data_IF_198073462849
#
_entry.id   IF_198073462849
#
_cell.length_a   1.000
_cell.length_b   1.000
_cell.length_c   1.000
_cell.angle_alpha   90.00
_cell.angle_beta   90.00
_cell.angle_gamma   90.00
#
_symmetry.space_group_name_H-M   'P 1'
#
loop_
_entity.id
_entity.type
_entity.pdbx_description
1 polymer ?
#
# COMPACT_ATOMS: atom_id res chain seq x y z
N UNK A 1 7.41 -22.16 1.94
CA UNK A 1 7.66 -22.68 3.77
C UNK A 1 9.26 -21.64 3.82
N UNK A 2 10.18 -22.19 3.16
CA UNK A 2 11.23 -21.31 3.45
C UNK A 2 11.58 -19.96 3.49
N UNK A 3 10.85 -19.44 2.79
CA UNK A 3 10.55 -18.32 2.93
C UNK A 3 10.05 -17.16 3.79
N UNK A 4 8.58 -17.56 4.28
CA UNK A 4 8.26 -17.31 5.71
C UNK A 4 8.59 -17.71 6.63
N UNK A 5 9.59 -18.88 7.17
CA UNK A 5 10.38 -18.73 8.03
C UNK A 5 11.68 -17.83 7.96
N UNK A 6 11.93 -17.29 7.21
CA UNK A 6 13.49 -16.14 6.66
C UNK A 6 12.79 -14.72 6.65
N UNK A 7 11.63 -14.51 6.56
CA UNK A 7 10.56 -13.22 6.42
C UNK A 7 10.09 -13.08 8.22
N UNK A 8 9.98 -14.13 8.69
CA UNK A 8 9.64 -14.16 10.21
C UNK A 8 7.60 -13.49 10.00
N UNK A 9 7.11 -14.34 8.48
CA UNK A 9 5.69 -13.77 8.43
C UNK A 9 5.07 -12.32 7.54
N UNK A 10 6.87 -12.41 6.77
CA UNK A 10 6.91 -11.71 5.25
C UNK A 10 6.32 -12.22 4.31
N UNK A 11 6.21 -11.57 3.45
CA UNK A 11 5.98 -12.17 2.09
C UNK A 11 6.81 -12.15 0.63
N UNK A 12 6.60 -12.57 -0.66
CA UNK A 12 7.30 -13.09 -1.83
C UNK A 12 6.64 -11.69 -2.46
N UNK A 13 7.98 -11.26 -3.65
CA UNK A 13 7.46 -10.77 -4.51
C UNK A 13 9.04 -11.10 -5.78
N UNK A 14 8.22 -11.52 -7.37
CA UNK A 14 8.75 -12.19 -7.93
C UNK A 14 8.44 -10.95 -9.49
N UNK A 15 9.61 -10.66 -9.78
CA UNK A 15 9.57 -9.78 -11.29
C UNK A 15 9.60 -11.18 -12.21
N UNK A 16 8.57 -11.94 -12.21
CA UNK A 16 8.96 -13.04 -12.85
C UNK A 16 8.18 -14.45 -12.98
N UNK A 17 8.23 -15.36 -13.35
CA UNK A 17 7.41 -16.63 -13.76
C UNK A 17 7.74 -17.63 -12.21
N UNK A 18 6.72 -17.85 -11.59
CA UNK A 18 6.05 -18.69 -10.68
C UNK A 18 6.27 -20.31 -10.99
N UNK A 19 6.95 -21.26 -10.36
CA UNK A 19 6.18 -22.70 -10.76
C UNK A 19 5.80 -23.05 -9.41
N UNK A 20 5.27 -24.59 -9.12
CA UNK A 20 4.69 -25.14 -8.41
C UNK A 20 3.55 -24.31 -7.17
N UNK A 21 2.00 -23.76 -8.21
CA UNK A 21 1.31 -23.14 -7.31
C UNK A 21 0.63 -23.60 -6.38
N UNK A 22 0.43 -25.20 -6.58
CA UNK A 22 -0.61 -25.76 -5.51
C UNK A 22 0.53 -25.95 -4.28
N UNK A 23 2.13 -25.66 -4.54
CA UNK A 23 2.63 -26.19 -3.06
C UNK A 23 2.32 -24.59 -2.50
N UNK A 24 2.42 -23.44 -3.46
CA UNK A 24 2.80 -22.09 -3.18
C UNK A 24 1.35 -21.65 -2.17
N UNK A 25 0.26 -21.94 -2.62
CA UNK A 25 -0.88 -21.39 -2.40
C UNK A 25 -1.38 -22.18 -1.44
N UNK A 26 -0.96 -23.42 -0.59
CA UNK A 26 -0.67 -23.93 0.68
C UNK A 26 0.09 -23.16 1.60
N UNK A 27 0.60 -22.51 1.45
CA UNK A 27 1.23 -21.63 2.41
C UNK A 27 0.83 -20.38 2.61
N UNK A 28 0.24 -20.29 4.04
CA UNK A 28 -0.21 -18.86 4.79
C UNK A 28 1.09 -17.91 4.18
N UNK A 29 1.34 -17.21 2.89
CA UNK A 29 2.27 -16.22 2.64
C UNK A 29 1.42 -15.18 1.73
N UNK A 30 1.89 -13.85 1.14
CA UNK A 30 1.27 -13.16 0.63
C UNK A 30 2.45 -13.26 -0.73
N UNK A 31 2.32 -13.42 -1.62
CA UNK A 31 2.53 -13.91 -2.81
C UNK A 31 2.61 -12.66 -4.16
N UNK A 32 4.01 -12.25 -4.85
CA UNK A 32 3.34 -11.56 -6.03
C UNK A 32 4.15 -12.17 -6.90
N UNK A 33 3.48 -12.26 -8.15
CA UNK A 33 4.23 -12.77 -9.63
C UNK A 33 3.32 -12.13 -10.95
N UNK A 34 4.37 -12.28 -12.14
CA UNK A 34 3.99 -12.32 -13.48
C UNK A 34 2.97 -13.28 -13.75
N UNK A 35 3.61 -14.26 -13.80
CA UNK A 35 3.17 -15.54 -14.09
C UNK A 35 3.52 -17.10 -13.77
N UNK A 36 2.91 -17.94 -14.05
CA UNK A 36 3.24 -19.77 -13.22
C UNK A 36 3.73 -20.17 -14.95
N UNK A 37 5.04 -20.68 -15.05
CA UNK A 37 5.24 -21.67 -15.82
C UNK A 37 6.29 -22.66 -15.07
N UNK A 38 5.72 -24.03 -15.35
CA UNK A 38 6.47 -24.84 -14.70
C UNK A 38 8.17 -25.64 -15.36
N UNK A 39 8.63 -24.62 -16.13
CA UNK A 39 9.97 -24.83 -16.64
C UNK A 39 10.74 -24.76 -15.12
N UNK A 40 11.99 -25.50 -15.06
CA UNK A 40 12.89 -25.08 -14.58
C UNK A 40 13.46 -23.95 -14.54
N UNK A 41 14.35 -23.36 -13.88
CA UNK A 41 15.18 -22.11 -13.86
C UNK A 41 16.23 -22.77 -14.21
N UNK A 42 16.38 -22.06 -15.86
CA UNK A 42 17.69 -22.36 -16.25
C UNK A 42 18.22 -20.82 -16.95
N UNK A 43 19.34 -21.09 -17.60
CA UNK A 43 20.11 -19.91 -18.19
C UNK A 43 20.00 -18.63 -17.23
N UNK A 44 19.86 -18.62 -15.68
CA UNK A 44 20.08 -17.80 -15.19
C UNK A 44 21.21 -17.97 -13.97
N UNK A 45 22.07 -16.64 -13.66
CA UNK A 45 22.98 -16.75 -12.28
C UNK A 45 22.28 -15.53 -11.24
N UNK A 46 22.84 -16.34 -10.12
CA UNK A 46 22.43 -15.05 -8.76
C UNK A 46 23.56 -14.21 -9.11
N UNK A 47 23.00 -13.00 -9.19
CA UNK A 47 24.10 -11.96 -9.43
C UNK A 47 24.31 -10.97 -8.22
N UNK A 48 23.31 -10.74 -7.48
CA UNK A 48 23.76 -10.51 -6.05
C UNK A 48 22.42 -10.59 -4.92
N UNK A 49 22.89 -10.50 -3.46
CA UNK A 49 21.49 -10.32 -2.75
C UNK A 49 22.18 -8.94 -2.25
N UNK A 50 20.61 -7.92 -1.29
CA UNK A 50 20.83 -7.30 -0.89
C UNK A 50 21.87 -5.74 -1.88
N UNK A 51 21.33 -6.25 -3.25
CA UNK A 51 21.35 -5.42 -4.24
C UNK A 51 20.44 -4.45 -4.47
N UNK A 52 20.43 -2.93 -4.97
CA UNK A 52 19.28 -2.25 -5.66
C UNK A 52 18.62 -3.28 -6.83
N UNK A 53 17.68 -3.61 -7.09
CA UNK A 53 17.34 -4.86 -7.98
C UNK A 53 15.98 -3.45 -9.04
N UNK A 54 15.52 -3.84 -10.11
CA UNK A 54 14.32 -3.65 -10.34
C UNK A 54 13.47 -4.44 -10.50
N UNK A 55 12.01 -3.43 -10.21
CA UNK A 55 10.69 -4.58 -10.20
C UNK A 55 9.76 -4.20 -11.06
N UNK A 56 9.45 -4.57 -12.23
CA UNK A 56 8.59 -3.48 -13.04
C UNK A 56 9.33 -2.29 -13.71
N UNK A 57 8.76 -1.36 -13.03
CA UNK A 57 9.17 -0.02 -13.33
C UNK A 57 10.10 0.62 -12.49
N UNK A 58 9.86 -0.11 -10.85
CA UNK A 58 10.91 0.96 -9.97
C UNK A 58 11.87 0.16 -9.63
N UNK A 59 12.53 1.02 -9.10
CA UNK A 59 14.36 0.54 -8.57
C UNK A 59 13.73 0.69 -7.05
N UNK A 60 14.10 -0.87 -6.39
CA UNK A 60 13.78 -1.05 -5.10
C UNK A 60 15.28 -1.50 -4.42
N UNK A 61 15.14 -0.74 -3.31
CA UNK A 61 16.40 -0.54 -2.27
C UNK A 61 16.54 -1.56 -1.23
N UNK A 62 17.59 -2.42 -0.69
CA UNK A 62 17.43 -2.88 0.59
C UNK A 62 16.70 -2.14 1.43
N UNK A 63 16.08 -2.86 2.41
CA UNK A 63 15.52 -1.73 3.56
C UNK A 63 14.24 -1.15 3.08
N UNK A 64 13.89 -1.05 1.90
CA UNK A 64 12.54 -0.97 1.67
C UNK A 64 11.01 -1.44 2.02
N UNK A 65 10.19 -0.24 2.26
CA UNK A 65 8.61 -1.19 2.63
C UNK A 65 8.10 -1.57 2.00
N UNK A 66 7.65 -2.98 1.96
CA UNK A 66 7.00 -3.23 0.86
C UNK A 66 5.46 -3.49 1.39
N UNK A 67 4.79 -2.88 0.92
CA UNK A 67 3.32 -3.35 1.50
C UNK A 67 2.20 -3.63 0.11
N UNK A 68 2.32 -4.39 0.43
CA UNK A 68 0.49 -5.50 -0.82
C UNK A 68 -0.71 -5.17 -0.47
N UNK A 69 -1.06 -4.97 -1.27
CA UNK A 69 -3.13 -4.80 -1.48
C UNK A 69 -3.38 -5.75 -2.64
N UNK A 70 -4.99 -6.14 -3.32
CA UNK A 70 -5.28 -6.82 -4.29
C UNK A 70 -5.15 -5.58 -5.97
N UNK A 71 -4.49 -4.45 -5.60
CA UNK A 71 -4.35 -3.94 -6.36
C UNK A 71 -2.82 -3.99 -7.41
N UNK A 72 -1.83 -4.46 -6.03
CA UNK A 72 -0.92 -4.59 -6.64
C UNK A 72 0.25 -4.49 -5.29
N UNK A 73 1.75 -4.04 -5.17
CA UNK A 73 2.65 -4.04 -4.63
C UNK A 73 3.38 -2.30 -4.92
N UNK A 74 3.49 -2.45 -3.46
CA UNK A 74 4.10 -0.86 -3.05
C UNK A 74 5.33 -0.51 -2.62
N UNK A 75 6.37 -0.36 -3.31
CA UNK A 75 7.78 -0.06 -2.07
C UNK A 75 7.86 1.15 -2.14
N UNK A 76 7.92 1.56 -0.63
CA UNK A 76 8.33 2.59 0.08
C UNK A 76 9.55 2.59 0.77
N UNK A 77 10.46 3.61 0.45
CA UNK A 77 11.79 3.95 1.02
C UNK A 77 11.62 4.66 2.79
N UNK A 78 12.44 3.77 3.23
CA UNK A 78 12.11 4.15 4.93
C UNK A 78 12.57 5.46 5.16
N UNK A 79 12.93 6.25 4.74
CA UNK A 79 12.67 7.81 4.99
C UNK A 79 11.35 8.75 4.96
N UNK A 80 10.86 7.84 3.66
CA UNK A 80 9.89 8.33 3.05
C UNK A 80 8.37 8.05 3.89
N UNK A 81 8.29 7.23 5.17
CA UNK A 81 7.21 6.37 5.50
C UNK A 81 6.67 6.61 6.38
N UNK A 82 6.95 7.54 7.09
CA UNK A 82 6.39 8.60 7.85
C UNK A 82 5.36 9.87 7.05
N UNK A 83 5.93 10.41 6.32
CA UNK A 83 5.20 11.11 5.07
C UNK A 83 4.02 10.24 4.71
N UNK A 84 4.16 9.18 3.98
CA UNK A 84 3.47 8.60 3.18
C UNK A 84 2.36 8.08 4.45
N UNK A 85 2.31 7.72 5.71
CA UNK A 85 1.31 7.45 6.70
C UNK A 85 0.79 8.37 7.11
N UNK A 86 1.51 10.08 6.84
CA UNK A 86 0.81 11.45 7.92
C UNK A 86 -0.54 11.65 6.64
N UNK A 87 -0.02 11.31 5.31
CA UNK A 87 -0.53 11.73 3.63
C UNK A 87 -1.77 10.87 3.44
N UNK A 88 -1.81 9.17 3.82
CA UNK A 88 -2.74 8.13 3.82
C UNK A 88 -3.65 8.48 4.98
N UNK A 89 -3.42 8.82 6.15
CA UNK A 89 -4.10 9.34 7.32
C UNK A 89 -5.30 10.50 6.69
N UNK A 90 -4.62 11.39 6.05
CA UNK A 90 -5.56 12.53 5.73
C UNK A 90 -6.44 12.38 4.60
N UNK A 91 -6.16 11.45 3.42
CA UNK A 91 -6.07 11.26 2.31
C UNK A 91 -8.06 10.08 3.13
N UNK A 92 -7.72 9.35 3.79
CA UNK A 92 -8.71 8.52 4.49
C UNK A 92 -9.56 9.51 4.85
N UNK A 93 -9.33 10.32 5.66
CA UNK A 93 -10.35 11.30 6.51
C UNK A 93 -10.95 12.24 4.95
N UNK A 94 -10.39 12.24 4.29
CA UNK A 94 -10.91 13.17 3.37
C UNK A 94 -12.20 12.61 2.25
N UNK A 95 -11.68 11.29 2.44
CA UNK A 95 -12.65 10.37 1.06
C UNK A 95 -13.97 10.07 2.02
N UNK A 96 -13.49 9.60 3.89
CA UNK A 96 -14.80 9.39 4.90
C UNK A 96 -15.69 10.39 4.69
N UNK A 97 -15.32 11.69 4.62
CA UNK A 97 -15.70 13.19 4.94
C UNK A 97 -17.01 13.14 3.32
N UNK A 98 -16.24 12.98 2.58
CA UNK A 98 -16.67 13.29 0.87
C UNK A 98 -17.87 12.05 0.52
N UNK A 99 -17.55 10.84 1.17
CA UNK A 99 -18.76 10.11 0.86
C UNK A 99 -19.90 10.00 1.89
N UNK A 100 -19.77 10.94 3.32
CA UNK A 100 -20.79 11.21 4.39
C UNK A 100 -21.85 12.19 3.70
N UNK A 101 -21.06 13.28 2.34
CA UNK A 101 -21.88 14.84 1.81
C UNK A 101 -22.25 13.85 0.76
N UNK A 102 -21.74 13.46 -0.17
CA UNK A 102 -22.71 12.45 -1.46
C UNK A 102 -23.98 11.53 -0.77
N UNK A 103 -23.53 11.16 0.39
CA UNK A 103 -24.70 10.14 1.00
C UNK A 103 -26.53 11.04 1.28
N UNK A 104 -25.80 12.11 1.96
CA UNK A 104 -26.85 13.33 1.81
C UNK A 104 -27.46 14.23 1.20
N UNK A 105 -26.96 13.65 -0.60
CA UNK A 105 -27.71 13.76 -2.01
C UNK A 105 -27.75 15.12 -2.33
N UNK A 106 -27.34 16.30 -1.83
CA UNK A 106 -27.11 17.40 -2.04
C UNK A 106 -26.32 18.38 -2.74
N UNK A 107 -25.03 17.45 -2.98
CA UNK A 107 -23.69 17.85 -3.69
C UNK A 107 -23.53 16.91 -4.70
N UNK A 108 -23.07 17.73 -5.92
CA UNK A 108 -22.61 16.86 -7.02
C UNK A 108 -21.08 17.02 -6.90
N UNK A 109 -20.36 15.90 -7.53
CA UNK A 109 -19.09 15.38 -7.61
C UNK A 109 -17.95 16.24 -7.85
N UNK A 110 -18.25 17.07 -8.47
CA UNK A 110 -17.36 18.65 -8.96
C UNK A 110 -17.55 19.41 -7.88
N UNK A 111 -18.44 19.94 -7.00
CA UNK A 111 -18.62 20.67 -5.82
C UNK A 111 -17.57 20.44 -4.86
N UNK A 112 -17.47 18.85 -4.68
CA UNK A 112 -16.84 17.88 -2.99
C UNK A 112 -15.20 17.53 -3.54
N UNK A 113 -15.10 16.74 -4.72
CA UNK A 113 -14.40 16.32 -5.20
C UNK A 113 -12.81 16.90 -4.82
N UNK A 114 -11.78 16.38 -3.76
CA UNK A 114 -10.64 17.08 -3.44
C UNK A 114 -10.88 18.34 -3.06
N UNK A 115 -11.68 19.21 -3.37
CA UNK A 115 -11.76 20.65 -2.24
C UNK A 115 -12.92 21.32 -2.41
N UNK A 116 -13.80 21.36 -1.64
CA UNK A 116 -15.18 21.99 -1.64
C UNK A 116 -15.13 23.35 -2.30
N UNK A 117 -15.59 23.84 -3.35
CA UNK A 117 -15.67 25.13 -3.42
C UNK A 117 -16.37 26.21 -2.61
N UNK A 118 -17.67 26.11 -2.12
CA UNK A 118 -18.38 26.81 -0.89
C UNK A 118 -17.19 26.60 0.19
N UNK A 119 -16.60 28.14 1.15
CA UNK A 119 -16.61 28.97 2.07
C UNK A 119 -16.56 27.87 3.08
N UNK A 120 -18.21 27.50 3.51
CA UNK A 120 -18.64 26.80 4.16
C UNK A 120 -18.53 25.62 4.77
N UNK A 121 -17.96 25.13 3.51
CA UNK A 121 -18.07 23.64 3.37
C UNK A 121 -16.59 23.78 3.63
N UNK A 122 -15.54 24.22 2.87
CA UNK A 122 -14.20 24.53 3.35
C UNK A 122 -14.26 24.42 4.51
N UNK A 123 -14.59 25.28 5.33
CA UNK A 123 -14.69 25.64 7.13
C UNK A 123 -14.83 23.90 7.79
N UNK A 124 -16.18 23.18 7.26
CA UNK A 124 -16.63 22.48 7.92
C UNK A 124 -15.52 21.29 7.65
N UNK A 125 -14.82 20.90 6.51
CA UNK A 125 -14.33 19.90 6.21
C UNK A 125 -13.17 20.25 6.61
N UNK A 126 -12.20 21.53 7.23
CA UNK A 126 -11.01 21.80 7.66
C UNK A 126 -11.51 21.38 9.20
N UNK A 127 -12.32 21.55 9.97
CA UNK A 127 -12.77 21.40 11.21
C UNK A 127 -12.74 19.84 11.67
N UNK A 128 -13.99 18.79 10.74
CA UNK A 128 -13.48 17.87 10.73
C UNK A 128 -12.22 16.79 10.79
N UNK A 129 -11.75 17.37 9.29
CA UNK A 129 -10.24 17.15 9.42
C UNK A 129 -9.35 17.33 10.87
N UNK A 130 -9.14 18.11 11.18
CA UNK A 130 -8.69 18.29 12.27
C UNK A 130 -9.44 17.15 13.43
N UNK A 131 -10.54 17.69 13.90
CA UNK A 131 -10.83 16.47 14.94
C UNK A 131 -10.80 15.12 15.01
N UNK A 132 -10.69 14.26 12.97
CA UNK A 132 -10.19 13.40 13.39
C UNK A 132 -8.76 12.89 13.12
N UNK A 133 -7.96 13.77 12.43
CA UNK A 133 -6.73 13.57 13.06
C UNK A 133 -5.94 13.45 14.26
N UNK A 134 -6.82 14.18 14.62
CA UNK A 134 -6.81 14.11 16.69
C UNK A 134 -7.11 12.70 17.48
N UNK A 135 -8.53 12.55 16.69
CA UNK A 135 -8.67 10.96 17.12
C UNK A 135 -7.57 9.72 16.88
N UNK A 136 -7.42 9.37 16.01
CA UNK A 136 -6.33 8.81 14.79
C UNK A 136 -4.69 9.02 15.76
N UNK A 137 -4.57 10.05 15.69
CA UNK A 137 -2.95 10.15 16.79
C UNK A 137 -3.35 10.01 18.13
N UNK A 138 -4.73 9.93 18.81
CA UNK A 138 -4.70 9.41 20.20
C UNK A 138 -4.92 8.34 20.24
N UNK A 139 -5.42 7.06 19.39
CA UNK A 139 -5.37 5.63 19.07
C UNK A 139 -4.03 5.32 18.68
N UNK A 140 -3.32 5.36 17.89
CA UNK A 140 -2.07 5.19 17.81
C UNK A 140 -1.16 5.54 18.86
N UNK A 141 -1.42 6.10 19.65
CA UNK A 141 -0.42 6.33 21.03
C UNK A 141 -0.83 5.86 22.60
N UNK A 142 -2.04 4.92 22.22
CA UNK A 142 -2.31 3.98 22.86
C UNK A 142 -2.15 2.07 22.82
N UNK A 143 -1.04 2.21 22.11
CA UNK A 143 -0.78 0.92 21.24
C UNK A 143 1.10 0.92 21.68
#
# INVERSE_FOLDING_TARGET
>A
YYVMKATNGGGLVVDGSIRDLDGIAKIDMPGYYRSADPTPIGNVMLTGINVPIRIGGVTVMPGDLVVGDREGGYFIPPQLVKEVLDHADETHIHDEWTRKKFDEGKYKSAEIYGSPKDPKLQQEYRDYLKKRLDEIHKQQNSH
#
